data_IF_235678753441
#
_entry.id   IF_235678753441
#
_cell.length_a   1.000
_cell.length_b   1.000
_cell.length_c   1.000
_cell.angle_alpha   90.00
_cell.angle_beta   90.00
_cell.angle_gamma   90.00
#
_symmetry.space_group_name_H-M   'P 1'
#
loop_
_entity.id
_entity.type
_entity.pdbx_description
1 polymer ?
#
# COMPACT_ATOMS: atom_id res chain seq x y z
N UNK A 1 -8.63 -1.60 7.28
CA UNK A 1 -8.20 -0.12 6.19
C UNK A 1 -7.22 0.24 5.64
N UNK A 2 -6.02 0.01 6.34
CA UNK A 2 -4.58 0.03 5.79
C UNK A 2 -3.44 -0.26 6.99
N UNK A 3 -2.70 -0.50 6.34
CA UNK A 3 -0.96 -0.40 7.45
C UNK A 3 -0.56 0.81 7.93
N UNK A 4 -0.94 2.29 6.94
CA UNK A 4 -0.76 3.57 7.80
C UNK A 4 -1.32 3.66 9.05
N UNK A 5 -2.36 2.93 9.16
CA UNK A 5 -3.16 3.55 10.16
C UNK A 5 -2.65 3.34 12.08
N UNK A 6 -1.86 2.18 11.53
CA UNK A 6 -1.21 2.22 13.21
C UNK A 6 -0.24 3.38 13.53
N UNK A 7 0.25 4.21 12.56
CA UNK A 7 1.01 5.45 12.81
C UNK A 7 0.39 6.90 12.35
N UNK A 8 -0.97 6.85 12.30
CA UNK A 8 -1.71 7.72 12.15
C UNK A 8 -2.91 8.06 13.53
N UNK A 9 -2.72 9.66 13.88
CA UNK A 9 -2.18 10.75 13.31
C UNK A 9 -1.18 11.12 14.24
N UNK A 10 -0.28 10.26 14.83
CA UNK A 10 0.58 10.98 15.70
C UNK A 10 1.94 10.90 15.07
N UNK A 11 2.30 9.35 14.47
CA UNK A 11 3.83 9.93 13.33
C UNK A 11 3.70 10.53 12.24
N UNK A 12 2.32 10.28 11.94
CA UNK A 12 2.33 11.19 10.42
C UNK A 12 1.52 12.94 10.27
N UNK A 13 1.50 13.25 11.65
CA UNK A 13 1.77 14.83 12.10
C UNK A 13 3.16 15.12 12.75
N UNK A 14 4.08 14.19 12.32
CA UNK A 14 5.59 14.40 13.23
C UNK A 14 5.34 14.64 14.65
N UNK A 15 4.20 14.28 15.47
CA UNK A 15 4.36 14.56 16.93
C UNK A 15 5.15 13.75 17.25
N UNK A 16 4.99 12.44 16.82
CA UNK A 16 6.17 11.56 18.03
C UNK A 16 6.98 10.64 16.57
N UNK A 17 8.39 10.18 17.16
CA UNK A 17 8.79 9.70 15.75
C UNK A 17 8.38 8.01 15.55
N UNK A 18 8.71 7.59 14.52
CA UNK A 18 7.69 6.37 13.91
C UNK A 18 9.17 4.99 14.82
N UNK A 19 8.35 3.56 14.94
CA UNK A 19 9.60 2.81 15.39
C UNK A 19 11.05 2.83 14.88
N UNK A 20 10.70 3.19 13.32
CA UNK A 20 12.00 2.78 12.41
C UNK A 20 11.68 3.88 11.68
N UNK A 21 12.76 4.49 10.18
CA UNK A 21 12.75 5.17 9.31
C UNK A 21 13.84 4.45 8.53
N UNK A 22 13.60 3.71 7.50
CA UNK A 22 12.04 3.27 6.90
C UNK A 22 11.88 2.25 7.64
N UNK A 23 10.53 1.90 7.73
CA UNK A 23 10.07 0.35 8.37
C UNK A 23 9.77 -0.61 7.37
N UNK A 24 9.28 -1.65 7.78
CA UNK A 24 8.81 -2.70 7.34
C UNK A 24 7.87 -3.14 8.31
N UNK A 25 6.18 -3.78 7.86
CA UNK A 25 5.70 -4.63 8.32
C UNK A 25 4.48 -5.52 7.91
N UNK A 26 3.98 -6.52 7.71
CA UNK A 26 3.26 -7.37 7.87
C UNK A 26 1.41 -6.67 8.89
N UNK A 27 0.68 -6.04 8.35
CA UNK A 27 0.14 -5.43 9.44
C UNK A 27 -1.55 -6.30 8.91
N UNK A 28 -2.07 -7.02 9.24
CA UNK A 28 -4.00 -7.35 9.30
C UNK A 28 -4.63 -6.61 9.27
N UNK A 29 -5.18 -6.22 8.19
CA UNK A 29 -6.12 -5.17 8.23
C UNK A 29 -7.74 -5.97 8.05
N UNK A 30 -8.30 -5.20 8.69
CA UNK A 30 -9.98 -5.68 8.60
C UNK A 30 -10.51 -4.42 7.47
N UNK A 31 -11.54 -5.12 6.87
CA UNK A 31 -12.37 -3.67 5.65
C UNK A 31 -13.52 -4.51 5.59
N UNK A 32 -14.69 -3.58 6.18
CA UNK A 32 -16.22 -4.34 5.64
C UNK A 32 -16.66 -3.57 4.53
N UNK A 33 -16.10 -2.50 3.95
CA UNK A 33 -16.90 -1.97 2.61
C UNK A 33 -16.63 -3.14 1.22
N UNK A 34 -15.66 -4.01 1.18
CA UNK A 34 -15.83 -4.86 0.51
C UNK A 34 -16.78 -6.44 0.21
N UNK A 35 -17.25 -5.92 1.94
CA UNK A 35 -18.03 -7.22 2.25
C UNK A 35 -18.99 -8.21 1.22
N UNK A 36 -19.47 -7.31 0.14
CA UNK A 36 -20.74 -7.81 -1.00
C UNK A 36 -19.80 -8.68 -1.86
N UNK A 37 -18.86 -8.39 -1.68
CA UNK A 37 -17.66 -8.68 -2.86
C UNK A 37 -16.78 -10.06 -2.44
N UNK A 38 -16.32 -10.40 -1.24
CA UNK A 38 -16.45 -11.73 -0.45
C UNK A 38 -17.21 -12.81 -1.43
N UNK A 39 -16.45 -13.96 -1.58
CA UNK A 39 -16.83 -15.46 -1.95
C UNK A 39 -17.51 -14.99 -3.25
N UNK A 40 -17.53 -13.69 -3.52
CA UNK A 40 -18.15 -13.79 -5.59
C UNK A 40 -17.04 -13.15 -6.36
N UNK A 41 -16.25 -12.27 -5.87
CA UNK A 41 -15.09 -11.99 -7.12
C UNK A 41 -13.78 -12.60 -6.40
N UNK A 42 -14.06 -13.95 -6.09
CA UNK A 42 -12.43 -14.78 -6.20
C UNK A 42 -11.32 -14.18 -5.43
N UNK A 43 -11.02 -12.33 -4.66
CA UNK A 43 -10.40 -12.14 -4.77
C UNK A 43 -10.26 -11.34 -3.27
N UNK A 44 -11.42 -10.58 -2.90
CA UNK A 44 -11.44 -10.04 -1.92
C UNK A 44 -11.56 -10.81 -0.86
N UNK A 45 -11.32 -10.16 0.87
CA UNK A 45 -11.25 -10.55 1.93
C UNK A 45 -11.75 -9.40 3.03
N UNK A 46 -12.52 -10.35 3.83
CA UNK A 46 -13.01 -9.17 4.74
C UNK A 46 -11.70 -8.87 5.83
N UNK A 47 -10.40 -10.15 6.16
CA UNK A 47 -9.46 -9.77 6.89
C UNK A 47 -8.41 -10.08 6.09
N UNK A 48 -7.65 -9.31 5.89
CA UNK A 48 -6.24 -9.87 4.92
C UNK A 48 -4.85 -9.11 5.52
N UNK A 49 -3.81 -9.50 5.39
CA UNK A 49 -2.67 -8.79 5.80
C UNK A 49 -2.17 -8.09 4.51
N UNK A 50 -1.77 -6.57 5.29
CA UNK A 50 -1.15 -5.53 4.29
C UNK A 50 0.32 -5.56 4.38
N UNK A 51 0.86 -6.32 3.78
CA UNK A 51 3.04 -6.09 3.63
C UNK A 51 3.16 -4.64 3.29
N UNK A 52 3.42 -4.05 3.81
CA UNK A 52 4.05 -2.39 3.40
C UNK A 52 5.67 -1.99 3.97
N UNK A 53 6.23 -1.21 2.94
CA UNK A 53 7.14 -0.29 3.18
C UNK A 53 7.16 0.69 3.78
N UNK A 54 7.28 1.79 4.96
CA UNK A 54 7.44 3.00 4.95
C UNK A 54 8.23 4.08 5.00
N UNK A 55 8.10 5.02 4.68
CA UNK A 55 8.90 5.74 5.03
C UNK A 55 8.54 7.56 4.97
N UNK A 56 8.98 8.42 6.41
CA UNK A 56 8.79 9.24 6.84
C UNK A 56 9.32 10.45 6.68
N UNK A 57 9.29 11.45 5.81
CA UNK A 57 10.10 12.35 5.40
C UNK A 57 9.95 13.36 6.03
N UNK A 58 11.02 14.11 6.59
CA UNK A 58 10.85 15.46 7.27
C UNK A 58 11.10 16.62 6.67
N UNK A 59 11.18 17.87 6.85
CA UNK A 59 11.83 18.73 5.66
C UNK A 59 13.48 18.95 5.72
N UNK A 60 14.12 18.44 7.00
CA UNK A 60 15.26 18.54 7.74
C UNK A 60 15.70 17.01 7.27
N UNK A 61 15.07 15.77 6.87
CA UNK A 61 15.66 14.80 6.38
C UNK A 61 14.74 14.06 5.61
N UNK A 62 15.35 13.49 4.28
CA UNK A 62 14.41 12.29 3.46
C UNK A 62 15.16 10.83 3.59
N UNK A 63 14.24 10.11 3.63
CA UNK A 63 14.68 8.62 3.37
C UNK A 63 14.65 8.22 2.26
N UNK A 64 13.67 8.69 1.70
CA UNK A 64 12.99 8.45 -0.01
C UNK A 64 11.73 8.60 -0.21
N UNK A 65 11.33 9.05 -1.68
CA UNK A 65 9.92 9.33 -1.93
C UNK A 65 9.57 8.56 -3.28
N UNK A 66 9.02 9.01 -4.11
CA UNK A 66 8.35 8.62 -5.08
C UNK A 66 9.48 7.30 -6.30
N UNK A 67 10.73 8.01 -6.57
CA UNK A 67 11.23 7.56 -7.64
C UNK A 67 11.92 5.83 -7.12
N UNK A 68 12.55 6.43 -5.81
CA UNK A 68 12.94 4.81 -4.97
C UNK A 68 11.85 3.76 -4.29
N UNK A 69 10.24 4.44 -4.34
CA UNK A 69 9.47 3.37 -3.49
C UNK A 69 9.12 2.69 -4.87
N UNK A 70 8.61 3.55 -6.60
CA UNK A 70 8.52 2.35 -7.45
C UNK A 70 9.40 1.58 -7.92
N UNK A 71 10.45 2.49 -7.83
CA UNK A 71 12.10 1.37 -8.04
C UNK A 71 11.84 -0.17 -7.56
N UNK A 72 11.66 0.21 -5.80
CA UNK A 72 11.67 -0.96 -4.58
C UNK A 72 10.67 -1.93 -5.39
N UNK A 73 9.50 -1.32 -5.62
CA UNK A 73 8.19 -2.31 -6.23
C UNK A 73 8.19 -2.74 -7.47
N UNK A 74 9.15 -2.39 -8.40
CA UNK A 74 9.63 -2.79 -9.49
C UNK A 74 10.59 -3.90 -9.10
N UNK A 75 11.48 -3.70 -8.59
CA UNK A 75 12.37 -4.77 -8.51
C UNK A 75 11.68 -6.02 -7.96
N UNK A 76 11.21 -5.82 -6.71
CA UNK A 76 10.57 -6.79 -6.03
C UNK A 76 9.76 -7.86 -7.09
N UNK A 77 8.92 -6.97 -8.01
CA UNK A 77 8.07 -7.95 -8.61
C UNK A 77 9.41 -8.37 -10.09
N UNK A 78 10.03 -7.81 -10.38
CA UNK A 78 10.86 -8.04 -11.83
C UNK A 78 11.87 -9.20 -11.39
N UNK A 79 12.61 -8.59 -10.47
CA UNK A 79 13.80 -9.49 -10.26
C UNK A 79 13.91 -10.11 -9.10
N UNK A 80 12.97 -10.40 -7.76
CA UNK A 80 12.86 -11.21 -7.39
C UNK A 80 11.85 -12.63 -7.39
N UNK A 81 10.12 -11.83 -8.10
CA UNK A 81 9.59 -12.79 -8.37
C UNK A 81 9.38 -13.03 -9.83
N UNK A 82 10.24 -12.53 -10.48
CA UNK A 82 10.58 -13.30 -11.82
C UNK A 82 9.47 -12.59 -13.04
N UNK A 83 8.67 -11.71 -12.51
CA UNK A 83 7.31 -11.32 -13.68
C UNK A 83 8.01 -10.42 -14.74
N UNK A 84 7.77 -10.75 -15.68
CA UNK A 84 8.51 -9.78 -17.00
C UNK A 84 7.90 -8.70 -16.76
N UNK A 85 9.05 -7.31 -16.63
CA UNK A 85 8.53 -6.25 -16.73
C UNK A 85 7.89 -5.33 -17.81
N UNK A 86 7.39 -5.88 -18.92
CA UNK A 86 6.74 -5.64 -19.74
C UNK A 86 5.50 -5.81 -19.54
N UNK A 87 4.68 -6.49 -18.42
CA UNK A 87 3.64 -7.08 -17.57
C UNK A 87 2.93 -6.52 -16.75
N UNK A 88 3.97 -5.55 -15.63
CA UNK A 88 3.66 -4.84 -14.76
C UNK A 88 3.14 -3.31 -15.12
N UNK A 89 1.85 -3.42 -14.73
CA UNK A 89 1.52 -2.27 -15.22
C UNK A 89 1.19 -1.07 -13.70
N UNK A 90 1.02 0.57 -14.17
CA UNK A 90 0.68 1.29 -12.87
C UNK A 90 -0.23 2.53 -12.94
N UNK A 91 -1.22 2.11 -12.81
CA UNK A 91 -1.99 3.27 -12.97
C UNK A 91 -2.42 4.27 -11.65
N UNK A 92 -2.09 5.31 -12.61
CA UNK A 92 -2.61 6.89 -11.37
C UNK A 92 -3.86 6.71 -11.08
N UNK A 93 -3.87 7.27 -9.62
CA UNK A 93 -5.29 7.26 -8.64
C UNK A 93 -4.88 8.63 -7.41
N UNK A 94 -5.79 8.42 -7.10
CA UNK A 94 -6.24 10.08 -6.07
C UNK A 94 -6.20 8.81 -4.78
N UNK A 95 -5.63 8.83 -3.47
CA UNK A 95 -5.76 8.10 -2.05
C UNK A 95 -6.07 9.07 -1.05
N UNK A 96 -7.15 8.98 -0.24
CA UNK A 96 -7.56 9.50 0.77
C UNK A 96 -7.74 8.44 1.71
N UNK A 97 -7.43 8.83 3.54
CA UNK A 97 -7.75 7.78 4.16
C UNK A 97 -7.29 8.78 5.76
N UNK A 98 -8.19 8.43 6.35
CA UNK A 98 -7.43 9.18 8.12
C UNK A 98 -7.26 10.48 8.11
N UNK A 99 -7.54 11.00 6.86
CA UNK A 99 -7.65 12.00 7.16
C UNK A 99 -6.28 12.72 6.42
N UNK A 100 -5.38 11.92 5.92
CA UNK A 100 -4.37 12.34 4.93
C UNK A 100 -4.80 11.98 3.62
N UNK A 101 -3.99 12.56 2.40
CA UNK A 101 -4.51 12.27 1.23
C UNK A 101 -2.92 12.52 0.04
N UNK A 102 -2.98 11.84 -0.98
CA UNK A 102 -1.88 12.40 -1.91
C UNK A 102 -1.77 11.25 -3.26
N UNK A 103 -1.50 11.70 -4.73
CA UNK A 103 -1.38 10.53 -5.61
C UNK A 103 -1.16 9.53 -5.09
N UNK A 104 -1.58 8.44 -5.77
CA UNK A 104 -0.82 7.03 -5.77
C UNK A 104 -0.96 5.94 -7.03
N UNK A 105 0.13 5.29 -7.01
CA UNK A 105 -0.37 4.49 -8.35
C UNK A 105 -0.57 2.61 -7.70
N UNK A 106 -1.91 2.06 -8.31
CA UNK A 106 -2.12 0.96 -8.37
C UNK A 106 -1.21 0.07 -9.34
N UNK A 107 -0.08 -0.63 -8.55
CA UNK A 107 0.35 -1.50 -9.46
C UNK A 107 -0.18 -3.01 -9.66
N UNK A 108 -0.55 -3.36 -11.13
CA UNK A 108 -1.03 -4.57 -11.59
C UNK A 108 0.18 -5.67 -11.57
N UNK A 109 -0.47 -6.76 -12.10
CA UNK A 109 0.21 -7.85 -12.93
C UNK A 109 -0.73 -9.04 -13.27
N UNK A 110 -0.80 -9.19 -14.61
CA UNK A 110 -1.78 -10.40 -15.40
C UNK A 110 -3.36 -9.51 -14.86
N UNK A 111 -3.67 -8.69 -14.82
CA UNK A 111 -4.75 -8.56 -14.22
C UNK A 111 -5.64 -8.08 -13.10
N UNK A 112 -4.37 -8.53 -12.40
CA UNK A 112 -4.69 -8.47 -10.76
C UNK A 112 -3.43 -7.15 -10.39
N UNK A 113 -4.40 -6.65 -9.33
CA UNK A 113 -3.85 -5.46 -8.81
C UNK A 113 -3.30 -6.45 -7.03
N UNK A 114 -1.80 -6.20 -7.26
CA UNK A 114 -1.22 -6.59 -6.01
C UNK A 114 -0.67 -5.77 -5.02
N UNK A 115 -0.55 -4.29 -5.09
CA UNK A 115 0.51 -2.98 -4.17
C UNK A 115 -0.13 -2.22 -4.74
N UNK A 116 -0.62 -0.67 -3.85
CA UNK A 116 -0.41 0.36 -4.36
C UNK A 116 0.42 1.02 -3.13
N UNK A 117 1.06 1.69 -3.98
CA UNK A 117 2.01 3.13 -3.62
C UNK A 117 1.12 4.30 -3.67
N UNK A 118 1.23 5.16 -2.25
CA UNK A 118 0.48 5.99 -1.65
C UNK A 118 1.57 7.41 -1.60
N UNK A 119 1.37 7.90 -1.49
CA UNK A 119 2.57 9.24 -1.51
C UNK A 119 1.77 10.40 -1.05
N UNK A 120 1.63 10.58 0.17
CA UNK A 120 1.20 11.30 1.18
C UNK A 120 1.46 12.53 1.36
N UNK A 121 1.44 13.85 0.96
CA UNK A 121 1.56 15.17 0.70
C UNK A 121 0.71 16.22 1.22
N UNK A 122 -0.57 15.42 1.22
CA UNK A 122 -1.90 16.57 1.71
C UNK A 122 -2.27 15.85 2.86
N UNK A 123 -3.05 17.14 3.39
CA UNK A 123 -4.25 16.24 4.86
C UNK A 123 -5.44 17.44 4.17
N UNK A 124 -6.49 16.81 4.86
CA UNK A 124 -7.72 17.11 4.43
C UNK A 124 -8.36 17.83 6.14
N UNK A 125 -8.27 19.27 5.74
CA UNK A 125 -9.40 19.96 6.93
C UNK A 125 -10.81 20.82 6.64
N UNK A 126 -11.73 20.00 7.09
CA UNK A 126 -12.66 20.35 6.31
C UNK A 126 -12.90 19.94 4.99
N UNK A 127 -12.83 21.05 4.20
CA UNK A 127 -12.95 21.46 2.78
C UNK A 127 -11.85 21.54 2.40
N UNK A 128 -10.79 22.17 3.05
CA UNK A 128 -9.56 22.08 2.44
C UNK A 128 -8.34 21.13 2.83
N UNK A 129 -7.60 21.41 1.69
CA UNK A 129 -6.24 20.48 1.53
C UNK A 129 -5.18 21.40 1.73
N UNK A 130 -4.31 21.12 2.86
CA UNK A 130 -3.28 21.99 2.88
C UNK A 130 -2.00 20.71 2.92
N UNK A 131 -0.70 21.06 2.47
CA UNK A 131 0.67 20.33 2.73
C UNK A 131 0.62 19.79 4.04
N UNK A 132 1.01 18.30 3.79
CA UNK A 132 1.50 17.48 4.90
C UNK A 132 2.55 18.56 5.69
N UNK A 133 3.17 18.15 6.88
CA UNK A 133 4.32 19.09 7.93
C UNK A 133 5.77 18.14 7.75
N UNK A 134 5.15 16.69 7.37
CA UNK A 134 6.16 15.50 6.48
C UNK A 134 5.64 14.97 5.16
N UNK A 135 6.12 14.31 4.43
CA UNK A 135 5.76 13.54 3.33
C UNK A 135 5.52 12.09 3.94
N UNK A 136 4.71 11.07 3.49
CA UNK A 136 5.04 10.03 3.62
C UNK A 136 4.96 8.99 2.53
N UNK A 137 5.73 8.06 2.82
CA UNK A 137 5.62 7.01 1.39
C UNK A 137 4.56 5.99 2.27
N UNK A 138 3.56 5.74 1.15
CA UNK A 138 2.61 4.59 2.19
C UNK A 138 2.48 3.15 1.32
N UNK A 139 2.81 2.19 1.52
CA UNK A 139 2.82 1.22 0.09
C UNK A 139 1.82 0.17 1.08
N UNK A 140 1.29 -0.58 0.52
CA UNK A 140 0.34 -1.51 0.48
C UNK A 140 0.31 -2.63 -0.40
N UNK A 141 1.02 -4.04 0.17
CA UNK A 141 0.90 -4.75 -0.66
C UNK A 141 0.03 -6.07 -0.14
N UNK A 142 -1.01 -6.39 -0.47
CA UNK A 142 -2.07 -7.74 0.16
C UNK A 142 -1.45 -9.27 -0.93
N UNK A 143 -1.36 -9.62 0.50
CA UNK A 143 0.17 -10.98 1.10
C UNK A 143 -0.90 -12.31 0.13
N UNK A 144 -2.38 -11.90 0.64
CA UNK A 144 -2.88 -13.29 0.06
C UNK A 144 -3.15 -13.25 -1.65
N UNK A 145 -2.93 -11.97 -2.17
CA UNK A 145 -2.93 -11.74 -3.11
C UNK A 145 -1.42 -12.02 -3.90
N UNK A 146 -0.60 -11.58 -3.94
CA UNK A 146 0.59 -12.66 -3.69
C UNK A 146 1.04 -13.89 -3.58
N UNK A 147 0.46 -14.68 -2.63
CA UNK A 147 0.66 -16.00 -2.10
C UNK A 147 -0.27 -16.78 -3.44
N UNK A 148 -1.49 -15.62 -3.69
CA UNK A 148 -2.64 -16.25 -4.79
C UNK A 148 -1.71 -16.23 -6.22
N UNK A 149 -0.94 -15.50 -6.58
CA UNK A 149 -0.71 -15.16 -8.15
C UNK A 149 0.70 -16.10 -8.12
N UNK A 150 1.52 -16.45 -6.85
CA UNK A 150 2.33 -17.62 -6.83
C UNK A 150 1.91 -18.78 -7.05
N UNK A 151 0.58 -18.90 -6.86
CA UNK A 151 0.39 -20.79 -6.53
C UNK A 151 -0.41 -20.98 -7.86
N UNK A 152 -1.48 -19.64 -8.53
CA UNK A 152 -2.31 -19.85 -9.61
C UNK A 152 -3.77 -20.94 -9.17
N UNK A 153 -3.59 -21.00 -8.70
CA UNK A 153 -5.25 -21.44 -7.78
C UNK A 153 -6.66 -21.16 -8.43
N UNK A 154 -7.60 -21.23 -8.66
CA UNK A 154 -8.90 -20.45 -9.32
C UNK A 154 -9.11 -19.39 -8.41
N UNK A 155 -9.30 -19.34 -6.96
CA UNK A 155 -9.16 -18.19 -6.26
C UNK A 155 -7.96 -18.45 -5.14
N UNK A 156 -8.52 -16.38 -4.14
CA UNK A 156 -7.55 -16.79 -3.62
C UNK A 156 -7.63 -17.34 -2.09
N UNK A 157 -8.72 -17.59 -2.20
CA UNK A 157 -9.04 -18.63 -0.58
C UNK A 157 -8.55 -19.82 -0.59
N UNK A 158 -8.36 -20.80 -1.85
CA UNK A 158 -8.15 -21.42 -1.85
C UNK A 158 -6.51 -21.48 -2.13
N UNK A 159 -5.78 -20.26 -2.60
CA UNK A 159 -3.75 -20.49 -1.84
C UNK A 159 -3.96 -19.56 -0.55
N UNK A 160 -4.97 -19.32 -0.29
CA UNK A 160 -4.84 -18.72 1.58
C UNK A 160 -4.83 -19.98 2.54
N UNK A 161 -5.70 -20.45 2.64
CA UNK A 161 -6.78 -21.57 3.41
C UNK A 161 -6.42 -23.19 2.88
N UNK A 162 -6.17 -23.12 1.69
CA UNK A 162 -6.26 -24.78 1.02
C UNK A 162 -5.58 -25.49 1.14
#
# INVERSE_FOLDING_TARGET
>A
QASIYDFQPWVTSGAIPPPANPLTISQPCLRFIDLEEVGRSGRHFTLFEMMAHHAFNRPDHEVYFKDRCVELCHELLTSEFGADPRAVTYKEEEWEGGGNLGPSLSVGLAGLELATLVFMEYLRDGDRIRPMPLTVVDTGYGLERFTWMGQGTPTAYEAAFG
#
